data_IF_357567713577
#
_entry.id   IF_357567713577
#
_cell.length_a   1.000
_cell.length_b   1.000
_cell.length_c   1.000
_cell.angle_alpha   90.00
_cell.angle_beta   90.00
_cell.angle_gamma   90.00
#
_symmetry.space_group_name_H-M   'P 1'
#
loop_
_entity.id
_entity.type
_entity.pdbx_description
1 polymer ?
#
# COMPACT_ATOMS: atom_id res chain seq x y z
N UNK A 1 4.55 14.43 9.31
CA UNK A 1 3.42 15.25 8.74
C UNK A 1 2.04 15.04 9.28
N UNK A 2 1.43 16.33 9.31
CA UNK A 2 0.10 16.43 9.86
C UNK A 2 -0.63 16.85 8.56
N UNK A 3 -1.76 15.98 8.20
CA UNK A 3 -2.62 16.20 7.09
C UNK A 3 -3.88 16.77 7.30
N UNK A 4 -4.13 18.25 7.25
CA UNK A 4 -5.01 19.59 7.60
C UNK A 4 -6.32 18.78 6.71
N UNK A 5 -7.77 18.44 7.40
CA UNK A 5 -8.65 18.41 6.95
C UNK A 5 -9.26 19.80 6.62
N UNK A 6 -9.92 19.64 5.64
CA UNK A 6 -10.43 21.27 4.84
C UNK A 6 -11.81 21.09 5.46
N UNK A 7 -11.82 22.28 5.63
CA UNK A 7 -13.10 23.35 6.49
C UNK A 7 -14.27 22.91 5.54
N UNK A 8 -15.70 23.49 6.14
CA UNK A 8 -17.07 22.71 5.40
C UNK A 8 -17.24 24.44 4.93
N UNK A 9 -16.33 25.45 4.78
CA UNK A 9 -16.50 26.21 3.94
C UNK A 9 -15.64 26.19 2.45
N UNK A 10 -14.35 25.61 2.87
CA UNK A 10 -13.25 25.22 2.12
C UNK A 10 -14.09 24.45 1.18
N UNK A 11 -14.67 23.78 1.41
CA UNK A 11 -15.62 22.78 0.47
C UNK A 11 -16.29 22.83 -0.24
N UNK A 12 -17.31 23.73 0.47
CA UNK A 12 -18.37 24.52 -0.58
C UNK A 12 -17.95 25.44 -1.13
N UNK A 13 -16.69 26.61 -1.28
CA UNK A 13 -16.07 27.07 -2.23
C UNK A 13 -15.24 26.44 -3.25
N UNK A 14 -15.38 25.00 -2.98
CA UNK A 14 -14.29 23.95 -4.25
C UNK A 14 -15.20 23.36 -5.10
N UNK A 15 -16.71 24.11 -4.84
CA UNK A 15 -17.75 22.85 -5.55
C UNK A 15 -18.49 21.68 -4.50
N UNK A 16 -18.34 21.44 -3.76
CA UNK A 16 -18.79 20.26 -2.62
C UNK A 16 -20.18 20.92 -2.56
N UNK A 17 -21.53 19.63 -2.97
CA UNK A 17 -22.59 20.08 -2.25
C UNK A 17 -23.20 19.71 -1.26
N UNK A 18 -23.75 19.87 0.02
CA UNK A 18 -23.99 19.49 0.82
C UNK A 18 -24.43 18.03 1.42
N UNK A 19 -24.84 17.08 -0.05
CA UNK A 19 -24.77 16.38 -0.13
C UNK A 19 -23.67 14.90 0.29
N UNK A 20 -22.69 15.93 -0.89
CA UNK A 20 -21.32 15.45 -0.81
C UNK A 20 -20.54 15.42 0.60
N UNK A 21 -20.61 16.91 1.17
CA UNK A 21 -20.44 16.99 2.56
C UNK A 21 -20.60 15.92 3.60
N UNK A 22 -22.04 15.86 3.82
CA UNK A 22 -22.56 15.21 4.28
C UNK A 22 -22.33 13.75 4.31
N UNK A 23 -21.81 13.27 3.13
CA UNK A 23 -21.50 11.66 2.33
C UNK A 23 -20.06 11.98 3.15
N UNK A 24 -19.27 12.31 2.95
CA UNK A 24 -17.94 12.55 3.49
C UNK A 24 -17.57 12.43 5.24
N UNK A 25 -18.60 13.16 6.10
CA UNK A 25 -19.37 13.56 7.55
C UNK A 25 -19.39 11.84 7.83
N UNK A 26 -19.92 11.19 7.19
CA UNK A 26 -21.16 10.04 7.91
C UNK A 26 -19.38 8.90 7.38
N UNK A 27 -19.02 8.94 6.15
CA UNK A 27 -17.93 7.70 6.02
C UNK A 27 -16.94 8.14 6.92
N UNK A 28 -16.89 9.18 7.12
CA UNK A 28 -15.69 9.31 8.73
C UNK A 28 -16.12 9.13 9.79
N UNK A 29 -17.70 9.10 9.95
CA UNK A 29 -18.12 8.36 11.47
C UNK A 29 -18.33 7.09 11.31
N UNK A 30 -18.65 6.40 10.29
CA UNK A 30 -19.12 5.42 9.87
C UNK A 30 -17.80 4.67 10.18
N UNK A 31 -16.79 4.41 9.81
CA UNK A 31 -15.18 4.04 9.71
C UNK A 31 -15.03 4.22 11.25
N UNK A 32 -15.28 5.29 12.14
CA UNK A 32 -14.89 5.17 13.30
C UNK A 32 -15.51 4.48 14.30
N UNK A 33 -17.38 4.16 13.91
CA UNK A 33 -17.75 2.86 14.90
C UNK A 33 -17.18 1.44 14.30
N UNK A 34 -17.08 1.27 13.00
CA UNK A 34 -16.78 -0.14 12.43
C UNK A 34 -15.31 -0.84 12.83
N UNK A 35 -14.24 0.49 12.89
CA UNK A 35 -12.77 -0.01 13.41
C UNK A 35 -12.64 -1.02 14.45
N UNK A 36 -13.41 -1.07 15.61
CA UNK A 36 -12.62 -2.07 16.67
C UNK A 36 -13.28 -3.64 16.24
N UNK A 37 -13.43 -3.86 14.98
CA UNK A 37 -13.87 -5.56 14.53
C UNK A 37 -13.30 -5.84 13.45
N UNK A 38 -12.75 -5.08 12.43
CA UNK A 38 -12.73 -5.36 10.95
C UNK A 38 -11.24 -5.86 11.16
N UNK A 39 -10.88 -7.42 10.67
CA UNK A 39 -9.87 -8.27 11.23
C UNK A 39 -9.52 -7.51 9.22
N UNK A 40 -10.51 -7.14 8.22
CA UNK A 40 -10.21 -7.25 6.88
C UNK A 40 -9.37 -5.81 6.63
N UNK A 41 -9.86 -5.41 7.36
CA UNK A 41 -8.90 -3.68 7.33
C UNK A 41 -7.65 -3.74 7.92
N UNK A 42 -7.47 -4.79 9.25
CA UNK A 42 -6.15 -5.00 9.88
C UNK A 42 -5.54 -5.58 9.35
N UNK A 43 -5.37 -6.58 8.17
CA UNK A 43 -4.56 -7.56 7.10
C UNK A 43 -4.08 -6.46 6.61
N UNK A 44 -5.05 -6.02 5.71
CA UNK A 44 -4.45 -5.08 4.54
C UNK A 44 -3.46 -4.29 5.18
N UNK A 45 -3.66 -3.30 5.97
CA UNK A 45 -2.88 -2.09 6.68
C UNK A 45 -1.94 -3.13 7.05
N UNK A 46 -1.25 -4.54 7.53
CA UNK A 46 -0.40 -5.22 7.61
C UNK A 46 0.86 -5.21 6.33
N UNK A 47 -0.59 -5.95 4.95
CA UNK A 47 0.25 -5.98 4.02
C UNK A 47 0.68 -4.62 3.48
N UNK A 48 0.12 -3.26 4.14
CA UNK A 48 0.67 -2.05 3.36
C UNK A 48 2.30 -1.50 4.34
N UNK A 49 1.64 -2.12 5.59
CA UNK A 49 3.21 -1.54 6.46
C UNK A 49 4.39 -2.70 5.84
N UNK A 50 4.27 -4.07 5.73
CA UNK A 50 5.22 -4.89 5.09
C UNK A 50 5.27 -4.33 3.02
N UNK A 51 4.82 -4.30 2.60
CA UNK A 51 4.97 -3.73 1.53
C UNK A 51 5.70 -2.16 1.09
N UNK A 52 5.39 -1.47 2.20
CA UNK A 52 6.44 -0.29 2.46
C UNK A 52 7.31 0.29 3.16
N UNK A 53 7.86 -1.13 3.85
CA UNK A 53 8.99 -1.04 4.76
C UNK A 53 10.01 -0.58 4.63
N UNK A 54 10.56 -0.60 3.09
CA UNK A 54 12.34 -0.03 3.14
C UNK A 54 11.78 1.10 2.46
N UNK A 55 10.38 1.99 2.26
CA UNK A 55 10.15 3.23 1.80
C UNK A 55 10.02 4.28 2.47
N UNK A 56 11.03 5.89 2.22
CA UNK A 56 11.49 6.15 3.05
C UNK A 56 10.03 7.16 2.72
N UNK A 57 10.10 8.00 3.80
CA UNK A 57 8.71 9.02 3.85
C UNK A 57 7.15 8.61 3.32
N UNK A 58 6.91 7.52 3.54
CA UNK A 58 5.88 7.07 2.97
C UNK A 58 4.88 7.13 4.43
N UNK A 59 3.91 8.09 4.34
CA UNK A 59 2.55 8.13 5.14
C UNK A 59 1.40 6.84 4.87
N UNK A 60 1.32 6.62 6.11
CA UNK A 60 0.21 5.57 6.24
C UNK A 60 -1.08 5.97 6.91
N UNK A 61 -2.50 6.10 7.03
CA UNK A 61 -3.49 6.77 7.53
C UNK A 61 -4.54 5.68 7.25
N UNK A 62 -5.52 5.10 7.93
CA UNK A 62 -7.03 4.46 7.83
C UNK A 62 -8.09 5.78 8.93
N UNK A 63 -7.48 7.34 9.18
CA UNK A 63 -8.52 8.21 9.04
C UNK A 63 -8.41 9.57 8.31
N UNK A 64 -8.01 9.90 7.47
CA UNK A 64 -8.05 10.93 6.86
C UNK A 64 -9.49 11.16 6.27
N UNK A 65 -9.41 12.86 5.95
CA UNK A 65 -10.86 13.09 5.66
C UNK A 65 -10.77 12.30 4.29
N UNK A 66 -11.98 11.90 3.65
CA UNK A 66 -12.34 11.48 2.44
C UNK A 66 -13.68 10.64 2.31
N UNK A 67 -13.70 10.04 1.23
CA UNK A 67 -15.09 9.66 0.48
C UNK A 67 -14.28 7.91 0.13
N UNK A 68 -13.10 7.67 0.55
CA UNK A 68 -12.60 6.85 0.30
C UNK A 68 -10.85 6.33 1.17
N UNK A 69 -11.65 6.29 2.08
CA UNK A 69 -11.26 6.02 3.61
C UNK A 69 -10.92 5.07 4.28
N UNK A 70 -10.84 3.95 3.68
CA UNK A 70 -10.60 2.66 4.70
C UNK A 70 -9.41 2.51 5.12
N UNK A 71 -8.28 2.83 4.02
CA UNK A 71 -6.92 3.10 4.29
C UNK A 71 -6.03 4.06 2.93
N UNK A 72 -5.25 4.82 2.97
CA UNK A 72 -4.53 6.10 2.68
C UNK A 72 -2.82 6.02 2.94
N UNK A 73 -2.27 5.66 1.68
CA UNK A 73 -0.77 5.58 1.44
C UNK A 73 -0.32 6.90 0.78
N UNK A 74 0.64 7.86 1.47
CA UNK A 74 1.06 8.82 0.61
C UNK A 74 2.49 9.04 0.72
N UNK A 75 2.94 9.05 -0.81
CA UNK A 75 4.38 9.53 -1.02
C UNK A 75 4.82 10.45 -1.42
N UNK A 76 5.76 11.19 -1.49
CA UNK A 76 5.91 11.98 -2.47
C UNK A 76 5.52 12.85 -3.28
N UNK A 77 5.60 11.45 -4.62
CA UNK A 77 4.66 11.62 -5.35
C UNK A 77 3.30 11.57 -6.01
N UNK A 78 2.45 10.26 -4.91
CA UNK A 78 2.01 9.98 -5.58
C UNK A 78 0.67 9.50 -3.88
N UNK A 79 -0.55 9.75 -4.01
CA UNK A 79 -1.24 9.04 -2.99
C UNK A 79 -2.26 8.13 -3.31
N UNK A 80 -2.32 7.10 -2.69
CA UNK A 80 -3.11 6.03 -2.90
C UNK A 80 -4.42 5.73 -1.97
N UNK A 81 -5.51 5.76 -2.27
CA UNK A 81 -6.62 5.20 -1.45
C UNK A 81 -7.54 4.57 -1.76
N UNK A 82 -7.34 3.30 -0.55
CA UNK A 82 -8.33 2.12 -0.77
C UNK A 82 -9.22 1.89 0.00
N UNK A 83 -10.35 1.43 -0.78
CA UNK A 83 -11.66 0.89 -0.49
C UNK A 83 -12.03 -0.43 -0.08
N UNK A 84 -11.99 -1.07 1.01
CA UNK A 84 -12.24 -2.65 1.41
C UNK A 84 -13.57 -2.75 1.43
N UNK A 85 -13.42 -3.96 0.73
CA UNK A 85 -15.01 -4.82 0.41
C UNK A 85 -14.41 -6.31 1.16
N UNK A 86 -15.03 -6.43 2.36
CA UNK A 86 -14.88 -8.41 2.62
C UNK A 86 -16.02 -8.47 2.92
N UNK A 87 -16.42 -9.49 1.34
CA UNK A 87 -18.19 -10.18 1.13
C UNK A 87 -18.20 -11.05 0.58
N UNK A 88 -18.88 -12.11 0.36
CA UNK A 88 -19.16 -13.10 -0.56
C UNK A 88 -20.03 -12.68 -1.12
N UNK A 89 -20.99 -11.57 -0.85
CA UNK A 89 -22.00 -10.85 -1.78
C UNK A 89 -21.40 -10.13 -2.81
N UNK A 90 -22.17 -9.37 -3.05
CA UNK A 90 -22.14 -7.82 -4.43
C UNK A 90 -21.65 -6.90 -3.81
N UNK A 91 -20.91 -6.86 -2.45
CA UNK A 91 -20.52 -5.46 -2.15
C UNK A 91 -18.95 -5.35 -2.40
N UNK A 92 -18.34 -6.58 -2.73
CA UNK A 92 -16.87 -6.42 -3.17
C UNK A 92 -16.98 -5.94 -5.18
N UNK A 93 -18.01 -5.94 -5.81
CA UNK A 93 -18.00 -5.35 -6.96
C UNK A 93 -17.86 -3.69 -7.33
N UNK A 94 -17.67 -3.61 -8.30
CA UNK A 94 -17.68 -1.82 -8.63
C UNK A 94 -19.21 -1.71 -8.86
N UNK A 95 -19.90 -0.58 -8.64
CA UNK A 95 -20.95 -0.28 -8.60
C UNK A 95 -21.13 1.71 -9.04
N UNK A 96 -21.89 1.96 -9.00
CA UNK A 96 -22.40 3.55 -9.35
C UNK A 96 -22.14 4.29 -8.10
N UNK A 97 -22.30 3.66 -6.90
CA UNK A 97 -21.90 4.82 -5.80
C UNK A 97 -20.54 4.42 -5.43
N UNK A 98 -19.89 3.54 -5.51
CA UNK A 98 -18.51 3.47 -5.50
C UNK A 98 -17.56 4.41 -6.17
N UNK A 99 -18.57 4.39 -7.75
CA UNK A 99 -17.81 4.92 -8.54
C UNK A 99 -17.89 6.59 -8.24
N UNK A 100 -19.20 7.62 -7.68
CA UNK A 100 -19.79 8.77 -7.45
C UNK A 100 -18.61 8.33 -6.38
N UNK A 101 -18.25 8.20 -5.37
CA UNK A 101 -17.21 8.03 -4.07
C UNK A 101 -15.53 8.34 -4.63
N UNK A 102 -15.62 7.60 -5.92
CA UNK A 102 -13.83 7.47 -6.20
C UNK A 102 -13.94 9.21 -6.67
N UNK A 103 -15.12 9.48 -7.77
CA UNK A 103 -15.18 10.48 -8.26
C UNK A 103 -14.95 11.62 -7.51
N UNK A 104 -15.65 12.00 -6.43
CA UNK A 104 -15.83 13.04 -5.26
C UNK A 104 -14.12 12.94 -4.43
N UNK A 105 -13.52 11.99 -4.46
CA UNK A 105 -12.17 11.81 -3.78
C UNK A 105 -11.27 12.24 -4.97
N UNK A 106 -11.15 11.67 -5.72
CA UNK A 106 -10.42 12.62 -6.84
C UNK A 106 -10.89 14.26 -6.97
N UNK A 107 -11.64 14.52 -6.92
CA UNK A 107 -12.02 15.78 -6.99
C UNK A 107 -11.64 16.57 -5.05
N UNK A 108 -11.51 15.94 -4.18
CA UNK A 108 -11.10 16.48 -3.21
C UNK A 108 -9.41 16.48 -2.99
N UNK A 109 -8.72 15.61 -3.66
CA UNK A 109 -7.56 15.51 -4.03
C UNK A 109 -6.64 16.24 -4.45
N UNK A 110 -7.59 16.92 -6.13
CA UNK A 110 -7.09 17.69 -6.62
C UNK A 110 -7.54 19.38 -5.93
N UNK A 111 -8.18 19.66 -5.10
CA UNK A 111 -8.50 20.47 -4.43
C UNK A 111 -7.46 20.99 -3.18
N UNK A 112 -7.04 19.75 -2.39
CA UNK A 112 -6.22 19.44 -1.31
C UNK A 112 -4.63 20.10 -1.09
N UNK A 113 -4.12 21.21 -0.45
CA UNK A 113 -3.07 21.62 -0.54
C UNK A 113 -2.39 20.55 -0.96
N UNK A 114 -2.05 19.98 0.28
CA UNK A 114 -1.07 18.65 0.62
C UNK A 114 -0.96 17.39 -0.82
N UNK A 115 -2.41 17.49 -1.68
CA UNK A 115 -2.42 16.11 -2.71
C UNK A 115 -2.69 17.06 -3.85
N UNK A 116 -2.40 18.02 -4.47
CA UNK A 116 -2.57 18.91 -5.59
C UNK A 116 -1.62 18.82 -6.86
N UNK A 117 -0.38 17.88 -6.09
CA UNK A 117 1.04 17.90 -6.75
C UNK A 117 0.67 16.29 -7.09
N UNK A 118 0.03 15.55 -6.16
CA UNK A 118 0.26 14.12 -6.31
C UNK A 118 -0.15 13.19 -7.38
N UNK A 119 0.11 12.41 -7.84
CA UNK A 119 -0.89 11.57 -8.55
C UNK A 119 -1.71 10.57 -7.86
N UNK A 120 -3.04 11.24 -7.34
CA UNK A 120 -4.05 9.80 -6.96
C UNK A 120 -4.64 8.83 -8.17
N UNK A 121 -4.37 7.80 -7.12
CA UNK A 121 -5.06 6.63 -7.91
C UNK A 121 -6.16 5.81 -6.53
N UNK A 122 -7.24 5.66 -6.86
CA UNK A 122 -8.28 5.07 -6.12
C UNK A 122 -8.28 3.44 -6.25
N UNK A 123 -8.48 2.64 -4.85
CA UNK A 123 -8.26 1.45 -5.45
C UNK A 123 -9.86 0.61 -4.76
N UNK A 124 -10.29 -0.52 -5.34
CA UNK A 124 -11.37 -0.78 -4.68
C UNK A 124 -10.91 -2.77 -4.12
N UNK A 125 -10.37 -2.66 -3.28
CA UNK A 125 -9.81 -4.02 -2.94
C UNK A 125 -10.91 -4.74 -2.51
N UNK A 126 -11.29 -6.07 -2.62
CA UNK A 126 -12.23 -7.00 -2.12
C UNK A 126 -11.55 -8.69 -2.00
N UNK A 127 -12.35 -9.47 -1.19
CA UNK A 127 -11.93 -10.70 -0.98
C UNK A 127 -12.24 -11.76 -1.74
N UNK A 128 -13.44 -11.64 -2.39
CA UNK A 128 -14.12 -12.84 -3.20
C UNK A 128 -13.67 -12.57 -4.58
N UNK A 129 -12.81 -13.48 -5.05
CA UNK A 129 -11.77 -13.81 -6.28
C UNK A 129 -12.67 -14.00 -7.76
N UNK A 130 -14.12 -14.03 -7.33
CA UNK A 130 -15.21 -14.08 -8.77
C UNK A 130 -15.34 -12.65 -8.60
N UNK A 131 -14.85 -11.88 -7.82
CA UNK A 131 -15.48 -10.48 -9.03
C UNK A 131 -14.11 -10.10 -9.59
N UNK A 132 -13.00 -10.75 -9.84
CA UNK A 132 -11.97 -10.00 -10.47
C UNK A 132 -12.42 -9.96 -11.52
N UNK A 133 -12.78 -10.81 -12.45
CA UNK A 133 -13.21 -9.75 -13.91
C UNK A 133 -14.12 -9.38 -14.19
N UNK A 134 -15.27 -9.39 -12.86
CA UNK A 134 -16.50 -8.01 -13.08
C UNK A 134 -15.60 -6.65 -12.95
N UNK A 135 -14.74 -6.10 -11.91
CA UNK A 135 -14.36 -5.03 -11.52
C UNK A 135 -13.05 -4.98 -12.82
N UNK A 136 -12.67 -5.69 -13.02
CA UNK A 136 -11.50 -5.25 -14.29
C UNK A 136 -12.77 -4.48 -15.44
N UNK A 137 -13.46 -5.42 -16.28
CA UNK A 137 -14.10 -4.93 -17.02
C UNK A 137 -15.40 -3.83 -16.82
N UNK A 138 -15.52 -3.29 -15.89
CA UNK A 138 -16.28 -2.61 -15.44
C UNK A 138 -15.27 -1.07 -15.41
N UNK A 139 -14.10 -1.65 -14.73
CA UNK A 139 -13.21 -0.02 -14.81
C UNK A 139 -13.09 0.38 -16.33
N UNK A 140 -12.68 -0.47 -16.99
CA UNK A 140 -12.29 -0.40 -18.34
C UNK A 140 -13.61 0.01 -19.27
N UNK A 141 -14.62 0.10 -19.24
CA UNK A 141 -15.85 0.33 -20.11
C UNK A 141 -16.40 1.49 -19.54
N UNK A 142 -16.11 2.04 -18.52
CA UNK A 142 -16.02 3.24 -17.63
C UNK A 142 -15.20 4.38 -17.90
N UNK A 143 -14.17 4.08 -18.15
CA UNK A 143 -12.79 4.72 -18.67
C UNK A 143 -12.15 5.02 -17.19
N UNK A 144 -12.56 5.06 -16.12
CA UNK A 144 -11.80 4.97 -14.90
C UNK A 144 -10.27 4.87 -14.73
N UNK A 145 -9.42 6.10 -15.39
CA UNK A 145 -7.98 5.90 -15.85
C UNK A 145 -7.13 5.78 -14.42
N UNK A 146 -7.39 6.42 -13.02
CA UNK A 146 -6.88 6.60 -11.85
C UNK A 146 -7.83 5.46 -10.95
N UNK A 147 -8.73 4.61 -11.66
CA UNK A 147 -9.31 3.59 -10.71
C UNK A 147 -8.79 2.24 -10.86
N UNK A 148 -8.40 1.35 -9.89
CA UNK A 148 -7.81 0.19 -9.86
C UNK A 148 -8.94 -0.92 -8.95
N UNK A 149 -8.86 -1.87 -9.25
CA UNK A 149 -9.22 -3.12 -8.39
C UNK A 149 -7.84 -4.16 -8.15
N UNK A 150 -8.24 -4.43 -6.47
CA UNK A 150 -7.54 -5.54 -6.12
C UNK A 150 -7.91 -6.69 -5.56
N UNK A 151 -7.42 -7.77 -6.05
CA UNK A 151 -8.15 -8.79 -4.94
C UNK A 151 -7.00 -9.25 -3.60
N UNK A 152 -7.38 -9.35 -2.75
CA UNK A 152 -6.47 -9.44 -1.56
C UNK A 152 -7.87 -10.65 -0.61
N UNK A 153 -7.21 -11.59 -0.35
CA UNK A 153 -7.80 -12.89 0.10
C UNK A 153 -7.99 -12.38 1.62
N UNK A 154 -9.19 -13.04 2.03
CA UNK A 154 -9.16 -12.98 3.60
C UNK A 154 -9.60 -14.39 4.14
N UNK A 155 -8.95 -14.94 5.55
CA UNK A 155 -9.56 -15.84 5.75
C UNK A 155 -9.31 -15.04 7.62
N UNK A 156 -10.19 -16.19 8.26
CA UNK A 156 -10.20 -15.98 9.59
C UNK A 156 -9.27 -15.50 10.84
N UNK A 157 -8.42 -16.50 10.42
CA UNK A 157 -6.89 -16.91 11.27
C UNK A 157 -5.47 -16.03 10.50
N UNK A 158 -4.36 -16.08 10.76
CA UNK A 158 -3.43 -15.21 10.72
C UNK A 158 -2.77 -16.48 9.97
N UNK A 159 -2.67 -17.77 10.44
CA UNK A 159 -2.12 -19.01 10.09
C UNK A 159 -2.44 -19.28 8.48
N UNK A 160 -4.14 -18.77 8.66
CA UNK A 160 -4.42 -19.42 7.28
C UNK A 160 -4.43 -18.28 6.47
N UNK A 161 -4.15 -17.15 6.69
CA UNK A 161 -3.83 -16.18 5.86
C UNK A 161 -2.39 -16.44 5.17
N UNK A 162 -0.97 -17.07 6.11
CA UNK A 162 -0.08 -16.89 6.10
C UNK A 162 0.13 -18.65 4.65
N UNK A 163 -0.61 -19.32 5.00
CA UNK A 163 -0.89 -19.98 4.53
C UNK A 163 -0.60 -20.28 2.82
N UNK A 164 -1.99 -19.28 2.54
CA UNK A 164 -2.06 -18.10 1.14
C UNK A 164 -1.30 -18.01 0.19
N UNK A 165 -1.04 -17.95 -0.85
CA UNK A 165 0.06 -17.51 -1.53
C UNK A 165 -0.19 -16.54 -1.79
N UNK A 166 -1.35 -15.91 -2.48
CA UNK A 166 -2.06 -14.55 -2.76
C UNK A 166 -2.11 -13.50 -1.97
N UNK A 167 -1.80 -14.12 -0.67
CA UNK A 167 -1.94 -12.93 0.93
C UNK A 167 -0.05 -12.63 0.47
N UNK A 168 0.75 -12.71 -0.10
CA UNK A 168 1.61 -12.36 0.10
C UNK A 168 2.88 -12.25 1.51
N UNK A 169 1.91 -12.83 2.39
CA UNK A 169 2.59 -12.77 3.86
C UNK A 169 3.64 -13.18 3.52
N UNK A 170 3.98 -14.79 3.45
CA UNK A 170 5.54 -14.79 3.95
C UNK A 170 6.18 -14.40 3.00
N UNK A 171 6.18 -13.86 1.70
CA UNK A 171 7.22 -13.32 0.49
C UNK A 171 7.86 -11.83 1.45
N UNK A 172 6.24 -11.07 1.69
CA UNK A 172 6.77 -9.50 2.28
C UNK A 172 7.47 -9.84 3.61
N UNK A 173 7.06 -10.90 4.90
CA UNK A 173 7.70 -11.61 5.97
C UNK A 173 9.49 -11.59 6.00
N UNK A 174 9.68 -12.68 4.55
CA UNK A 174 10.86 -12.90 5.07
C UNK A 174 11.91 -12.18 5.09
N UNK A 175 12.14 -11.06 4.54
CA UNK A 175 13.32 -10.03 4.76
C UNK A 175 13.68 -9.87 5.95
N UNK A 176 11.78 -9.25 6.80
CA UNK A 176 12.01 -8.81 8.03
C UNK A 176 12.12 -9.65 9.24
N UNK A 177 11.67 -11.28 8.96
CA UNK A 177 11.36 -12.36 10.10
C UNK A 177 11.64 -13.34 9.02
N UNK A 178 13.34 -13.33 9.13
CA UNK A 178 13.94 -14.87 8.34
C UNK A 178 13.41 -15.82 8.60
N UNK A 179 12.89 -16.04 10.15
CA UNK A 179 12.61 -17.63 10.77
C UNK A 179 10.77 -17.35 10.34
N UNK A 180 10.85 -18.42 9.57
CA UNK A 180 9.43 -18.65 8.99
C UNK A 180 8.80 -18.93 10.30
N UNK A 181 9.27 -19.77 11.40
CA UNK A 181 8.55 -20.24 12.88
C UNK A 181 7.79 -19.08 13.64
N UNK A 182 8.37 -17.88 13.38
CA UNK A 182 8.04 -16.37 14.14
C UNK A 182 6.98 -15.94 13.11
N UNK A 183 6.33 -15.64 11.87
CA UNK A 183 5.93 -14.92 11.03
C UNK A 183 4.60 -15.25 11.53
N UNK A 184 3.95 -15.94 12.17
CA UNK A 184 2.26 -15.77 12.93
C UNK A 184 2.53 -14.10 14.29
N UNK A 185 3.70 -14.82 14.60
CA UNK A 185 4.02 -14.21 15.98
C UNK A 185 4.77 -12.68 15.45
N UNK A 186 5.25 -12.45 14.04
CA UNK A 186 5.63 -11.11 13.60
C UNK A 186 4.09 -10.58 13.20
N UNK A 187 3.26 -11.46 12.57
CA UNK A 187 1.96 -10.54 11.76
C UNK A 187 0.95 -10.33 13.12
N UNK A 188 1.02 -10.94 14.10
CA UNK A 188 0.38 -10.49 15.87
C UNK A 188 0.64 -9.08 15.92
N UNK A 189 2.36 -9.42 16.32
CA UNK A 189 2.92 -7.81 16.73
C UNK A 189 2.36 -6.57 15.89
N UNK A 190 2.61 -6.69 14.22
CA UNK A 190 2.23 -5.59 13.65
C UNK A 190 0.49 -5.28 13.77
N UNK A 191 0.08 -6.14 13.90
CA UNK A 191 -1.07 -6.41 14.08
C UNK A 191 -1.90 -5.25 15.01
N UNK A 192 -0.76 -5.75 16.60
CA UNK A 192 -1.02 -5.12 17.65
C UNK A 192 -1.09 -3.47 17.82
N UNK A 193 0.20 -3.12 16.85
CA UNK A 193 0.11 -1.93 16.07
C UNK A 193 -0.81 -0.80 15.89
N UNK A 194 -1.21 -1.70 14.78
CA UNK A 194 -2.64 -1.47 14.15
C UNK A 194 -4.18 -1.10 14.17
N UNK A 195 -3.88 -1.89 14.85
CA UNK A 195 -5.30 -2.38 15.81
C UNK A 195 -5.54 -1.24 17.57
N UNK A 196 -4.27 -1.58 18.05
CA UNK A 196 -4.57 -0.91 19.54
C UNK A 196 -4.63 0.86 19.37
N UNK A 197 -4.23 1.03 18.34
CA UNK A 197 -4.53 3.21 18.00
C UNK A 197 -5.79 3.33 18.17
N UNK A 198 -6.55 2.38 16.96
CA UNK A 198 -8.26 2.68 16.41
C UNK A 198 -8.09 3.55 15.27
N UNK A 199 -6.85 4.35 15.52
CA UNK A 199 -6.75 5.05 13.83
C UNK A 199 -5.23 5.81 13.98
N UNK A 200 -4.52 4.66 12.63
CA UNK A 200 -3.27 5.28 12.32
C UNK A 200 -3.12 6.25 11.64
N UNK A 201 -2.20 6.67 11.79
CA UNK A 201 -1.77 8.11 10.97
C UNK A 201 -0.42 8.38 11.34
N UNK A 202 0.52 7.77 10.55
CA UNK A 202 2.04 7.78 11.01
C UNK A 202 2.88 7.71 9.65
N UNK A 203 3.93 8.13 9.51
CA UNK A 203 4.91 7.45 8.83
C UNK A 203 4.95 5.89 9.08
N UNK A 204 5.30 5.13 7.95
CA UNK A 204 5.72 3.99 7.99
C UNK A 204 7.32 3.37 9.22
N UNK A 205 8.11 4.27 9.32
CA UNK A 205 9.34 4.31 9.86
C UNK A 205 8.84 4.36 11.25
N UNK A 206 7.90 5.19 11.60
CA UNK A 206 7.08 5.55 13.43
C UNK A 206 6.70 4.47 13.94
N UNK A 207 5.68 3.91 12.23
CA UNK A 207 5.09 2.24 13.12
C UNK A 207 6.19 1.52 13.11
N UNK A 208 6.87 1.07 12.46
CA UNK A 208 8.15 -0.04 12.52
C UNK A 208 8.95 0.07 14.38
N UNK A 209 9.10 1.52 14.57
CA UNK A 209 10.00 1.30 15.66
C UNK A 209 8.71 1.48 16.64
N UNK A 210 7.29 1.42 16.39
CA UNK A 210 6.13 0.71 17.77
C UNK A 210 6.43 -0.66 17.77
N UNK A 211 6.59 -1.40 16.58
CA UNK A 211 6.72 -2.75 16.18
C UNK A 211 7.72 -3.16 17.14
N UNK A 212 8.83 -2.77 16.92
CA UNK A 212 10.34 -3.39 17.30
C UNK A 212 10.36 -3.05 19.06
N UNK A 213 10.10 -2.22 19.26
CA UNK A 213 9.78 -1.78 20.60
C UNK A 213 8.96 -2.58 21.35
N UNK A 214 7.71 -2.81 20.43
CA UNK A 214 6.79 -4.02 21.54
C UNK A 214 6.93 -5.79 21.10
N UNK A 215 8.05 -5.83 20.36
CA UNK A 215 9.05 -6.87 20.34
C UNK A 215 9.85 -7.70 20.74
N UNK A 216 10.14 -8.77 21.12
CA UNK A 216 11.64 -8.87 21.16
C UNK A 216 12.65 -9.10 19.61
N UNK A 217 13.73 -8.40 20.32
CA UNK A 217 14.75 -7.94 19.04
C UNK A 217 15.45 -8.96 18.23
N UNK A 218 15.57 -9.80 18.46
CA UNK A 218 15.54 -11.35 17.52
C UNK A 218 14.01 -11.61 16.62
N UNK A 219 13.06 -11.30 16.71
CA UNK A 219 12.09 -11.24 15.62
C UNK A 219 12.31 -10.57 14.28
N UNK A 220 12.68 -9.72 14.31
CA UNK A 220 12.90 -8.59 13.00
C UNK A 220 14.30 -7.90 13.04
N UNK A 221 14.32 -8.87 11.41
CA UNK A 221 15.71 -7.89 10.94
C UNK A 221 15.19 -6.42 9.99
N UNK A 222 15.37 -5.74 10.52
CA UNK A 222 14.90 -4.36 10.09
C UNK A 222 16.40 -3.86 9.44
N UNK A 223 17.17 -4.19 9.40
CA UNK A 223 18.40 -3.49 8.70
C UNK A 223 18.05 -3.42 6.89
N UNK A 224 17.78 -1.95 6.84
CA UNK A 224 17.35 -1.54 5.45
C UNK A 224 18.53 -1.71 4.34
N UNK A 225 18.12 -2.04 3.13
CA UNK A 225 19.44 -1.63 2.28
C UNK A 225 18.78 -0.26 2.03
N UNK A 226 19.84 0.43 2.18
CA UNK A 226 19.78 2.23 1.45
C UNK A 226 19.92 1.19 -0.18
N UNK A 227 19.38 1.68 -0.54
CA UNK A 227 19.39 2.36 -2.25
C UNK A 227 20.41 3.35 -2.00
N UNK A 228 21.64 3.39 -3.46
CA UNK A 228 22.36 4.36 -3.88
C UNK A 228 21.40 5.92 -4.25
N UNK A 229 21.78 7.05 -3.95
CA UNK A 229 20.76 7.75 -4.91
C UNK A 229 20.61 7.58 -6.50
N UNK A 230 21.58 6.97 -6.80
CA UNK A 230 20.93 6.86 -8.43
C UNK A 230 20.41 5.91 -8.66
N UNK A 231 20.27 4.82 -7.72
CA UNK A 231 19.50 3.52 -8.31
C UNK A 231 18.21 3.93 -7.45
N UNK A 232 18.04 4.76 -6.36
CA UNK A 232 17.07 5.07 -5.96
C UNK A 232 16.08 6.05 -6.67
N UNK A 233 16.39 7.05 -7.48
CA UNK A 233 16.02 7.97 -8.53
C UNK A 233 15.68 7.11 -9.93
N UNK A 234 16.52 6.01 -10.32
CA UNK A 234 16.10 5.21 -11.36
C UNK A 234 15.01 4.08 -10.59
N UNK A 235 14.56 3.70 -9.88
CA UNK A 235 13.64 2.95 -9.47
C UNK A 235 12.36 3.99 -9.91
N UNK A 236 12.55 5.46 -9.01
CA UNK A 236 11.63 6.01 -9.07
C UNK A 236 11.10 6.34 -10.41
N UNK A 237 11.95 6.43 -11.01
CA UNK A 237 11.64 7.35 -12.93
C UNK A 237 11.22 5.95 -13.47
N UNK A 238 11.17 4.73 -12.98
CA UNK A 238 10.81 3.24 -13.64
C UNK A 238 9.63 2.89 -12.68
N UNK A 239 8.75 3.31 -11.72
CA UNK A 239 7.58 2.84 -11.01
C UNK A 239 8.00 1.35 -10.28
N UNK A 240 9.33 1.44 -10.17
CA UNK A 240 9.83 -0.22 -9.13
C UNK A 240 10.20 0.46 -8.50
N UNK A 241 9.18 -0.23 -7.32
CA UNK A 241 9.14 -0.11 -5.56
C UNK A 241 10.32 -1.14 -5.00
N UNK A 242 11.29 -0.74 -3.95
CA UNK A 242 11.56 -1.24 -2.95
C UNK A 242 10.73 -1.74 -1.95
N UNK A 243 10.89 -3.14 -1.58
CA UNK A 243 10.11 -4.51 -0.46
C UNK A 243 10.69 -5.09 -0.02
N UNK A 244 10.97 -4.86 1.04
CA UNK A 244 12.15 -5.90 1.46
C UNK A 244 14.03 -5.41 1.15
N UNK A 245 14.55 -6.39 0.94
CA UNK A 245 15.45 -6.95 0.15
C UNK A 245 14.85 -7.13 -1.71
N UNK A 246 13.98 -7.15 -2.38
CA UNK A 246 12.99 -7.09 -3.38
C UNK A 246 13.04 -5.90 -4.48
N UNK A 247 13.45 -5.23 -5.05
CA UNK A 247 12.89 -4.44 -6.50
C UNK A 247 11.83 -5.72 -7.22
N UNK A 248 10.39 -4.47 -6.76
CA UNK A 248 9.36 -4.94 -7.37
C UNK A 248 8.71 -4.13 -8.40
N UNK A 249 8.30 -4.55 -9.76
CA UNK A 249 7.52 -4.18 -10.71
C UNK A 249 6.58 -5.17 -11.40
N UNK A 250 5.36 -5.10 -10.88
CA UNK A 250 4.25 -5.40 -11.49
C UNK A 250 4.42 -7.28 -12.04
N UNK A 251 4.29 -7.54 -10.74
CA UNK A 251 4.44 -9.01 -9.82
C UNK A 251 6.14 -9.69 -10.11
N UNK A 252 6.95 -8.76 -10.94
CA UNK A 252 8.45 -8.96 -11.11
C UNK A 252 9.28 -8.87 -9.99
N UNK A 253 9.98 -9.71 -9.49
CA UNK A 253 10.88 -9.62 -8.42
C UNK A 253 12.45 -9.79 -8.50
N UNK A 254 13.39 -9.44 -7.82
CA UNK A 254 14.67 -9.05 -7.98
C UNK A 254 15.17 -9.23 -6.50
N UNK A 255 16.13 -10.08 -5.39
CA UNK A 255 16.74 -9.99 -4.67
C UNK A 255 17.79 -8.88 -4.60
N UNK A 256 17.97 -7.89 -4.22
CA UNK A 256 19.38 -6.81 -3.90
C UNK A 256 19.80 -7.05 -2.68
N UNK A 257 21.47 -6.74 -3.08
CA UNK A 257 22.45 -6.95 -2.07
C UNK A 257 23.17 -5.93 -1.81
N UNK A 258 23.84 -5.91 -1.06
CA UNK A 258 24.82 -4.20 -1.00
C UNK A 258 25.53 -4.49 -2.10
N UNK A 259 26.46 -5.83 -2.22
CA UNK A 259 27.46 -6.28 -3.50
C UNK A 259 26.83 -5.92 -4.47
N UNK A 260 25.68 -6.87 -5.03
CA UNK A 260 24.63 -6.18 -6.23
C UNK A 260 24.79 -4.77 -6.48
N UNK A 261 24.32 -3.78 -6.04
CA UNK A 261 23.91 -2.58 -6.31
C UNK A 261 25.25 -1.34 -6.12
N UNK A 262 26.25 -2.26 -5.01
CA UNK A 262 27.62 -1.63 -5.43
C UNK A 262 28.57 -1.98 -6.51
N UNK A 263 27.62 -3.35 -7.27
CA UNK A 263 28.07 -3.46 -9.04
C UNK A 263 27.80 -3.00 -10.10
N UNK A 264 26.59 -2.21 -9.81
CA UNK A 264 26.09 -1.47 -10.97
C UNK A 264 26.58 -0.08 -11.15
N UNK A 265 26.65 0.32 -12.38
CA UNK A 265 27.73 1.49 -12.56
C UNK A 265 26.22 2.55 -14.16
N UNK A 266 26.92 3.81 -13.73
CA UNK A 266 26.08 4.56 -14.81
C UNK A 266 25.64 4.35 -16.04
N UNK A 267 26.67 3.44 -16.66
CA UNK A 267 26.79 3.07 -17.86
C UNK A 267 25.04 1.94 -17.68
N UNK A 268 25.67 0.93 -16.91
CA UNK A 268 24.36 0.16 -17.14
C UNK A 268 22.93 0.77 -17.05
N UNK A 269 23.12 1.67 -15.50
CA UNK A 269 21.85 2.29 -15.15
C UNK A 269 21.19 3.13 -16.51
N UNK A 270 22.01 4.11 -17.36
CA UNK A 270 21.53 4.49 -18.65
C UNK A 270 20.71 3.72 -19.78
N UNK A 271 21.15 2.73 -19.90
CA UNK A 271 20.59 1.88 -20.48
C UNK A 271 19.25 1.18 -20.35
N UNK A 272 18.91 1.21 -18.88
CA UNK A 272 17.55 0.68 -18.46
C UNK A 272 16.41 1.39 -19.11
N UNK A 273 15.87 1.59 -20.03
CA UNK A 273 14.93 2.37 -20.35
C UNK A 273 13.19 2.05 -20.04
N UNK A 274 13.27 0.65 -19.43
CA UNK A 274 11.66 0.28 -19.24
C UNK A 274 12.12 -0.65 -17.55
N UNK A 275 11.40 -0.74 -17.03
CA UNK A 275 11.58 -1.70 -15.60
C UNK A 275 11.80 -3.06 -15.46
N UNK A 276 11.17 -3.11 -16.63
CA UNK A 276 11.79 -4.98 -17.13
C UNK A 276 13.15 -5.12 -17.41
N UNK A 277 13.79 -4.14 -18.26
CA UNK A 277 14.91 -3.92 -18.34
C UNK A 277 15.37 -4.23 -17.59
N UNK A 278 15.72 -3.24 -16.20
CA UNK A 278 16.43 -2.63 -15.05
C UNK A 278 16.23 -4.30 -14.09
N UNK A 279 15.03 -4.61 -14.23
CA UNK A 279 14.82 -6.12 -13.17
C UNK A 279 15.57 -7.39 -13.72
N UNK A 280 15.55 -7.43 -15.49
CA UNK A 280 16.47 -8.53 -16.02
C UNK A 280 17.51 -8.16 -16.00
N UNK A 281 17.98 -7.13 -16.27
CA UNK A 281 19.80 -6.66 -15.56
C UNK A 281 19.99 -7.57 -14.07
N UNK A 282 19.32 -6.89 -13.20
CA UNK A 282 19.89 -7.13 -11.92
C UNK A 282 19.52 -8.88 -11.87
N UNK A 283 18.91 -9.30 -12.46
CA UNK A 283 18.39 -10.96 -12.28
C UNK A 283 19.78 -11.80 -12.63
N UNK A 284 20.11 -11.32 -14.00
CA UNK A 284 21.33 -12.13 -14.93
C UNK A 284 22.50 -11.13 -13.54
N UNK A 285 22.72 -10.24 -13.30
CA UNK A 285 23.76 -9.84 -12.30
C UNK A 285 24.04 -10.81 -11.35
N UNK A 286 22.67 -11.01 -10.55
CA UNK A 286 22.72 -12.07 -9.13
C UNK A 286 23.20 -13.34 -9.91
N UNK A 287 22.51 -14.04 -11.23
CA UNK A 287 23.10 -14.95 -11.20
C UNK A 287 24.54 -15.19 -11.32
N UNK A 288 25.19 -14.57 -11.99
CA UNK A 288 26.63 -13.97 -12.31
C UNK A 288 26.79 -14.22 -10.75
N UNK A 289 26.53 -13.18 -10.07
CA UNK A 289 27.26 -13.71 -8.61
C UNK A 289 27.37 -14.73 -7.70
N UNK A 290 26.55 -15.64 -7.85
CA UNK A 290 26.64 -17.19 -7.16
C UNK A 290 26.84 -17.85 -7.95
N UNK A 291 27.44 -17.87 -9.12
CA UNK A 291 28.83 -18.68 -9.75
C UNK A 291 30.18 -18.85 -9.22
N UNK A 292 30.72 -17.05 -8.52
CA UNK A 292 31.27 -17.04 -7.50
C UNK A 292 31.65 -17.51 -6.20
#
# INVERSE_FOLDING_TARGET
MTVKSLTKQELYDSGFSDEDIVLMQRMRTGGDNNRKGNNYEILFGIYLMLNYRSSNNVYLSNCLQGTVDDWVVISETHKFNFQLKNSEGTSGKFDTDLKKRFQLQEHYDKIHPDYLKKISTHTLVFSNPEHIQFNQHYIAENTLDNNESLYFPYRDTLVEMLAIEESHFKRLLHPVCPDQSQHETALRLIASVLGLEGSVSAFTEKLWEKVIRDAKPDIFNLSPIILPPQIGKKCEDLGIRLSGEYLVYNGLSVLVTEKLLASLNDAQLSTCRTPQIFISLLQRMMAETIKD
#
